data_IF_259630903294
#
_entry.id   IF_259630903294
#
_cell.length_a   1.000
_cell.length_b   1.000
_cell.length_c   1.000
_cell.angle_alpha   90.00
_cell.angle_beta   90.00
_cell.angle_gamma   90.00
#
_symmetry.space_group_name_H-M   'P 1'
#
loop_
_entity.id
_entity.type
_entity.pdbx_description
1 polymer ?
#
# COMPACT_ATOMS: atom_id res chain seq x y z
N UNK A 1 21.01 -3.86 9.01
CA UNK A 1 21.48 -3.30 8.34
C UNK A 1 22.31 -2.17 8.36
N UNK A 2 23.53 -2.03 8.39
CA UNK A 2 23.66 -0.73 8.62
C UNK A 2 24.57 0.42 7.90
N UNK A 3 24.96 -0.55 6.54
CA UNK A 3 25.21 0.64 5.54
C UNK A 3 23.79 1.37 4.80
N UNK A 4 23.81 1.77 3.99
CA UNK A 4 23.11 2.87 3.35
C UNK A 4 22.11 1.75 2.38
N UNK A 5 23.31 1.59 1.54
CA UNK A 5 22.93 0.02 0.41
C UNK A 5 22.25 -0.94 1.28
N UNK A 6 22.50 -1.39 2.31
CA UNK A 6 21.73 -2.38 2.46
C UNK A 6 20.15 -2.08 3.13
N UNK A 7 20.19 -0.29 3.38
CA UNK A 7 18.50 -0.10 4.34
C UNK A 7 18.27 -0.25 2.71
N UNK A 8 18.36 -0.02 1.71
CA UNK A 8 17.36 0.40 0.23
C UNK A 8 17.55 -0.68 -0.16
N UNK A 9 18.50 -1.54 -0.42
CA UNK A 9 18.19 -2.86 -0.72
C UNK A 9 16.51 -3.66 0.22
N UNK A 10 17.12 -3.48 1.86
CA UNK A 10 16.05 -4.23 2.30
C UNK A 10 14.81 -3.41 2.12
N UNK A 11 14.45 -2.56 2.07
CA UNK A 11 13.08 -2.00 1.37
C UNK A 11 12.73 -1.70 -0.05
N UNK A 12 13.47 -1.98 -0.51
CA UNK A 12 13.00 -1.99 -2.52
C UNK A 12 12.91 -3.60 -2.94
N UNK A 13 13.35 -4.69 -2.40
CA UNK A 13 12.62 -5.73 -2.49
C UNK A 13 11.55 -6.02 -2.60
N UNK A 14 11.03 -6.03 -0.95
CA UNK A 14 9.92 -6.38 -0.78
C UNK A 14 8.18 -5.18 -1.01
N UNK A 15 9.13 -4.20 -1.20
CA UNK A 15 8.22 -3.07 -2.16
C UNK A 15 8.08 -3.66 -3.62
N UNK A 16 8.58 -3.71 -4.60
CA UNK A 16 8.74 -4.50 -5.51
C UNK A 16 8.25 -5.80 -5.44
N UNK A 17 8.30 -6.97 -4.51
CA UNK A 17 7.70 -7.87 -4.89
C UNK A 17 5.99 -7.54 -4.36
N UNK A 18 5.32 -6.51 -3.50
CA UNK A 18 4.11 -6.02 -3.45
C UNK A 18 3.48 -5.54 -4.69
N UNK A 19 4.49 -4.96 -5.41
CA UNK A 19 3.71 -4.19 -7.06
C UNK A 19 3.38 -5.30 -7.62
N UNK A 20 4.72 -6.33 -7.54
CA UNK A 20 4.62 -7.67 -8.37
C UNK A 20 3.56 -8.28 -8.23
N UNK A 21 2.87 -8.65 -7.43
CA UNK A 21 1.69 -9.19 -6.42
C UNK A 21 0.30 -8.69 -6.96
N UNK A 22 0.39 -7.24 -7.36
CA UNK A 22 -0.79 -6.38 -7.25
C UNK A 22 -1.19 -6.10 -6.18
N UNK A 23 -1.01 -6.55 -5.06
CA UNK A 23 -1.40 -5.57 -4.02
C UNK A 23 -1.68 -4.41 -3.82
N UNK A 24 -2.34 -4.01 -3.43
CA UNK A 24 -3.15 -2.53 -3.58
C UNK A 24 -2.52 -2.01 -2.16
N UNK A 25 -1.87 -0.82 -2.09
CA UNK A 25 -1.71 0.52 -1.37
C UNK A 25 -2.34 2.05 -1.54
N UNK A 26 -2.73 1.86 -0.22
CA UNK A 26 -3.85 3.15 -0.11
C UNK A 26 -3.36 4.73 -0.20
N UNK A 27 -1.89 5.00 0.08
CA UNK A 27 -1.39 6.12 -0.10
C UNK A 27 -0.78 6.54 -2.33
N UNK A 28 -0.65 4.94 -2.54
CA UNK A 28 -0.53 4.65 -4.23
C UNK A 28 -1.70 5.36 -4.79
N UNK A 29 -2.79 4.43 -4.33
CA UNK A 29 -4.19 4.32 -5.14
C UNK A 29 -4.93 6.14 -4.76
N UNK A 30 -4.12 6.87 -3.70
CA UNK A 30 -4.83 8.32 -3.82
C UNK A 30 -3.64 8.96 -4.74
N UNK A 31 -3.01 8.55 -5.15
CA UNK A 31 -2.45 8.98 -6.33
C UNK A 31 -2.74 8.37 -7.69
N UNK A 32 -2.42 7.73 -8.14
CA UNK A 32 -2.82 6.61 -8.97
C UNK A 32 -4.38 6.82 -9.78
N UNK A 33 -5.19 6.60 -8.76
CA UNK A 33 -6.91 6.91 -9.39
C UNK A 33 -7.11 8.67 -9.60
N UNK A 34 -6.52 9.86 -8.95
CA UNK A 34 -7.07 10.87 -9.24
C UNK A 34 -6.05 11.07 -10.46
N UNK A 35 -5.11 10.63 -10.96
CA UNK A 35 -4.32 11.06 -12.14
C UNK A 35 -4.70 9.96 -13.37
N UNK A 36 -5.22 9.06 -13.15
CA UNK A 36 -6.45 8.04 -13.88
C UNK A 36 -7.65 8.83 -14.27
N UNK A 37 -8.35 9.57 -13.96
CA UNK A 37 -9.65 10.08 -13.96
C UNK A 37 -8.94 12.00 -14.48
N UNK A 38 -8.08 12.20 -14.29
CA UNK A 38 -7.25 13.51 -14.97
C UNK A 38 -7.05 12.69 -16.48
N UNK A 39 -6.35 11.99 -16.59
CA UNK A 39 -6.00 11.37 -18.18
C UNK A 39 -7.49 10.48 -18.67
N UNK A 40 -8.60 10.63 -18.25
CA UNK A 40 -9.63 10.22 -18.39
C UNK A 40 -10.40 8.91 -18.51
N UNK A 41 -9.69 8.35 -17.14
CA UNK A 41 -11.11 7.01 -16.87
C UNK A 41 -11.96 7.55 -16.68
N UNK A 42 -13.50 7.02 -17.06
CA UNK A 42 -14.81 6.69 -16.99
C UNK A 42 -15.22 6.21 -15.44
N UNK A 43 -14.59 6.32 -14.81
CA UNK A 43 -14.72 6.35 -13.01
C UNK A 43 -15.42 7.18 -12.09
N UNK A 44 -16.14 7.61 -11.20
CA UNK A 44 -16.41 8.44 -10.42
C UNK A 44 -15.62 8.40 -8.97
N UNK A 45 -15.48 9.83 -8.31
CA UNK A 45 -15.18 9.86 -7.22
C UNK A 45 -15.71 9.27 -6.19
N UNK A 46 -16.81 9.02 -6.15
CA UNK A 46 -17.72 7.90 -5.23
C UNK A 46 -17.48 6.55 -5.25
N UNK A 47 -17.02 6.11 -6.62
CA UNK A 47 -17.53 4.53 -7.33
C UNK A 47 -15.60 4.15 -6.83
N UNK A 48 -14.79 4.94 -6.59
CA UNK A 48 -13.04 5.03 -6.23
C UNK A 48 -13.19 4.69 -4.53
N UNK A 49 -14.01 5.85 -4.21
CA UNK A 49 -14.17 5.97 -2.92
C UNK A 49 -14.47 4.86 -1.93
N UNK A 50 -15.53 4.37 -2.59
CA UNK A 50 -16.44 2.79 -1.98
C UNK A 50 -15.77 1.48 -1.99
N UNK A 51 -15.39 1.52 -3.71
CA UNK A 51 -14.83 0.54 -3.97
C UNK A 51 -13.38 0.14 -4.03
N UNK A 52 -12.68 1.15 -3.69
CA UNK A 52 -10.77 0.82 -3.41
C UNK A 52 -10.53 1.91 -2.84
N UNK A 53 -10.81 2.68 -2.16
CA UNK A 53 -10.06 3.74 -0.97
C UNK A 53 -10.26 3.20 0.85
N UNK A 54 -11.64 2.72 0.39
CA UNK A 54 -12.37 2.42 1.96
C UNK A 54 -11.90 0.79 2.34
N UNK A 55 -11.78 -0.08 1.07
CA UNK A 55 -10.92 -1.47 1.32
C UNK A 55 -10.14 -1.10 1.50
N UNK A 56 -9.02 -0.70 0.71
CA UNK A 56 -7.35 -0.61 0.84
C UNK A 56 -6.88 -0.09 2.76
N UNK A 57 -7.33 0.50 2.77
CA UNK A 57 -7.41 0.95 4.32
C UNK A 57 -7.68 0.41 4.94
N UNK A 58 -8.71 -0.28 4.78
CA UNK A 58 -9.04 -1.46 6.05
C UNK A 58 -7.91 -2.60 5.80
N UNK A 59 -7.59 -2.69 4.76
CA UNK A 59 -6.83 -4.00 4.36
C UNK A 59 -5.50 -3.39 4.69
N UNK A 60 -4.92 -2.49 4.76
CA UNK A 60 -3.36 -2.10 4.54
C UNK A 60 -3.44 -2.02 6.68
N UNK A 61 -4.21 -1.27 7.25
CA UNK A 61 -4.01 -1.40 8.72
C UNK A 61 -4.43 -2.88 9.64
N UNK A 62 -5.44 -3.66 9.05
CA UNK A 62 -5.86 -4.99 9.11
C UNK A 62 -4.37 -5.77 8.96
N UNK A 63 -3.38 -5.99 7.88
CA UNK A 63 -2.20 -5.96 7.99
C UNK A 63 -0.85 -5.55 8.16
N UNK A 64 -1.12 -4.65 8.21
CA UNK A 64 -0.10 -3.53 9.31
C UNK A 64 -0.26 -4.39 11.05
N UNK A 65 -1.37 -4.12 11.20
CA UNK A 65 -1.88 -4.55 12.43
C UNK A 65 -1.42 -6.39 13.20
N UNK A 66 -1.98 -6.73 11.88
CA UNK A 66 -1.29 -8.58 12.27
C UNK A 66 0.04 -9.19 12.01
N UNK A 67 0.70 -8.82 10.91
CA UNK A 67 2.05 -9.22 10.36
C UNK A 67 2.87 -8.19 10.91
N UNK A 68 2.66 -7.20 11.39
CA UNK A 68 3.78 -6.12 11.79
C UNK A 68 3.92 -5.89 13.26
N UNK A 69 2.27 -4.83 14.21
CA UNK A 69 2.56 -4.55 15.35
C UNK A 69 2.06 -5.76 16.32
N UNK A 70 1.84 -6.70 16.09
CA UNK A 70 1.32 -7.61 16.92
C UNK A 70 2.08 -8.36 17.12
N UNK A 71 3.15 -9.13 16.50
CA UNK A 71 4.61 -9.73 16.65
C UNK A 71 5.14 -9.08 17.33
N UNK A 72 5.72 -8.00 16.92
CA UNK A 72 6.45 -6.73 17.34
C UNK A 72 6.23 -6.49 18.92
N UNK A 73 4.95 -6.19 19.22
CA UNK A 73 4.52 -6.38 20.79
C UNK A 73 5.04 -7.89 21.53
N UNK A 74 4.19 -8.80 20.95
CA UNK A 74 4.40 -10.09 21.46
C UNK A 74 5.99 -10.44 21.69
N UNK A 75 7.07 -9.88 20.73
CA UNK A 75 7.95 -9.94 21.58
C UNK A 75 9.00 -9.42 21.83
N UNK A 76 8.50 -8.42 22.48
CA UNK A 76 9.02 -7.32 23.41
C UNK A 76 8.61 -7.31 24.71
#
# INVERSE_FOLDING_TARGET
ARSVSGRVAMMWFPIFIFFALVFEHTVVNMFLFPLGMILGADFGIATWLNFNLIPTILGNIVGGLVITCIPLYLTH
#
